data_IF_249663294808
#
_entry.id   IF_249663294808
#
_cell.length_a   1.000
_cell.length_b   1.000
_cell.length_c   1.000
_cell.angle_alpha   90.00
_cell.angle_beta   90.00
_cell.angle_gamma   90.00
#
_symmetry.space_group_name_H-M   'P 1'
#
loop_
_entity.id
_entity.type
_entity.pdbx_description
1 polymer ?
#
# COMPACT_ATOMS: atom_id res chain seq x y z
N UNK A 1 -1.62 -0.98 -12.60
CA UNK A 1 -0.74 -1.61 -11.56
C UNK A 1 -0.15 -0.80 -10.32
N UNK A 2 -0.87 -1.11 -9.55
CA UNK A 2 -0.03 -0.70 -8.06
C UNK A 2 0.82 -1.55 -7.28
N UNK A 3 1.98 -1.19 -6.83
CA UNK A 3 3.07 -1.82 -5.61
C UNK A 3 2.99 -0.69 -4.54
N UNK A 4 2.91 -1.73 -3.34
CA UNK A 4 2.49 -1.09 -2.15
C UNK A 4 3.25 -1.44 -1.22
N UNK A 5 4.16 -0.77 -0.44
CA UNK A 5 5.12 -1.41 1.19
C UNK A 5 5.06 -0.59 1.77
N UNK A 6 5.24 -1.69 2.95
CA UNK A 6 5.30 -0.47 4.50
C UNK A 6 6.70 -0.66 5.18
N UNK A 7 7.29 0.19 5.46
CA UNK A 7 8.64 0.60 6.17
C UNK A 7 8.42 0.53 7.95
N UNK A 8 9.00 0.22 8.75
CA UNK A 8 9.12 0.59 10.42
C UNK A 8 10.40 0.36 10.64
N UNK A 9 11.12 1.15 11.25
CA UNK A 9 12.19 1.40 12.17
C UNK A 9 11.79 0.95 13.69
N UNK A 10 12.10 -0.42 14.10
CA UNK A 10 11.55 -1.01 15.36
C UNK A 10 9.98 -1.27 15.54
N UNK A 11 9.64 -1.81 16.24
CA UNK A 11 8.16 -2.14 15.75
C UNK A 11 7.37 -2.65 16.47
N UNK A 12 6.96 -1.81 17.48
CA UNK A 12 6.36 -0.36 16.92
C UNK A 12 7.92 0.64 16.54
N UNK A 13 7.80 1.76 16.00
CA UNK A 13 9.34 2.49 15.83
C UNK A 13 8.43 3.38 14.72
N UNK A 14 9.10 4.64 13.89
CA UNK A 14 9.23 5.44 12.86
C UNK A 14 8.53 4.22 11.78
N UNK A 15 7.46 4.50 11.18
CA UNK A 15 6.70 3.97 10.23
C UNK A 15 6.34 5.22 9.00
N UNK A 16 6.41 4.14 7.59
CA UNK A 16 6.20 4.82 6.49
C UNK A 16 5.61 4.06 5.50
N UNK A 17 4.82 4.75 4.51
CA UNK A 17 4.36 3.47 3.84
C UNK A 17 4.72 4.79 2.10
N UNK A 18 5.08 4.02 1.19
CA UNK A 18 5.39 4.15 -0.34
C UNK A 18 4.57 3.18 -1.23
N UNK A 19 4.46 4.18 -2.10
CA UNK A 19 2.92 3.06 -3.48
C UNK A 19 3.67 4.13 -4.76
N UNK A 20 3.61 3.23 -5.86
CA UNK A 20 4.10 3.26 -7.18
C UNK A 20 2.97 2.87 -8.11
N UNK A 21 2.48 3.66 -8.94
CA UNK A 21 1.15 2.95 -9.79
C UNK A 21 2.28 3.33 -11.32
N UNK A 22 1.32 2.19 -11.73
CA UNK A 22 1.99 2.23 -13.10
C UNK A 22 0.79 1.76 -13.86
N UNK A 23 0.19 3.07 -14.76
CA UNK A 23 -0.67 3.21 -15.71
C UNK A 23 -0.53 2.42 -17.24
N UNK A 24 -1.62 1.98 -17.78
CA UNK A 24 -1.54 1.41 -18.99
C UNK A 24 -1.31 2.47 -19.93
N UNK A 25 -0.66 3.67 -20.08
CA UNK A 25 -0.62 5.05 -20.98
C UNK A 25 0.68 4.94 -20.43
N UNK A 26 1.72 4.08 -19.95
CA UNK A 26 3.11 4.45 -19.63
C UNK A 26 3.63 5.04 -18.67
N UNK A 27 2.51 6.26 -18.33
CA UNK A 27 2.78 6.63 -16.67
C UNK A 27 3.07 6.24 -15.42
N UNK A 28 4.26 6.74 -14.80
CA UNK A 28 4.29 6.14 -13.21
C UNK A 28 4.04 7.27 -12.33
N UNK A 29 3.44 6.94 -11.85
CA UNK A 29 3.11 7.62 -10.08
C UNK A 29 3.32 7.51 -8.88
N UNK A 30 4.15 8.16 -8.38
CA UNK A 30 4.85 7.44 -7.34
C UNK A 30 4.06 8.54 -5.82
N UNK A 31 4.26 7.51 -4.57
CA UNK A 31 3.96 8.51 -3.73
C UNK A 31 4.49 8.17 -2.39
N UNK A 32 4.44 8.41 -1.41
CA UNK A 32 4.62 7.98 0.34
C UNK A 32 4.18 8.77 1.35
N UNK A 33 4.00 8.27 2.57
CA UNK A 33 3.06 8.93 3.63
C UNK A 33 4.13 8.42 4.82
N UNK A 34 4.37 9.52 5.62
CA UNK A 34 4.84 9.21 6.74
C UNK A 34 3.65 8.73 7.92
N UNK A 35 3.68 7.67 8.55
CA UNK A 35 2.50 7.03 9.51
C UNK A 35 3.37 7.26 11.43
N UNK A 36 4.27 8.23 11.28
CA UNK A 36 4.51 8.58 12.79
C UNK A 36 5.33 7.50 13.38
N UNK A 37 4.99 7.34 15.11
CA UNK A 37 5.20 5.67 15.30
C UNK A 37 3.95 5.16 15.52
N UNK A 38 4.68 3.99 14.79
CA UNK A 38 3.58 2.78 14.46
C UNK A 38 3.85 1.41 14.49
N UNK A 39 3.42 0.73 13.76
CA UNK A 39 3.77 -0.79 13.48
C UNK A 39 4.01 -0.58 12.00
N UNK A 40 5.05 -2.04 11.41
CA UNK A 40 4.91 -2.21 10.15
C UNK A 40 3.76 -2.42 9.51
N UNK A 41 2.87 -3.46 10.48
CA UNK A 41 1.02 -3.45 9.56
C UNK A 41 0.64 -2.44 9.58
N UNK A 42 0.94 -1.09 10.55
CA UNK A 42 0.14 0.04 9.86
C UNK A 42 0.41 1.07 8.77
N UNK A 43 2.16 0.73 8.62
CA UNK A 43 2.67 1.10 7.18
C UNK A 43 2.45 0.89 5.67
N UNK A 44 2.33 -0.80 5.64
CA UNK A 44 1.52 -2.00 5.20
C UNK A 44 -0.07 -1.63 4.69
N UNK A 45 -0.81 -1.51 5.41
CA UNK A 45 -2.14 -0.93 5.48
C UNK A 45 -2.60 0.32 4.64
N UNK A 46 -1.52 1.31 5.07
CA UNK A 46 -1.64 2.67 5.08
C UNK A 46 -1.13 2.57 3.43
N UNK A 47 -0.20 1.93 3.70
CA UNK A 47 0.52 2.11 1.69
C UNK A 47 -0.76 1.58 0.48
N UNK A 48 -1.54 0.51 1.32
CA UNK A 48 -2.76 -0.06 0.30
C UNK A 48 -3.81 1.30 0.24
N UNK A 49 -3.86 1.81 1.36
CA UNK A 49 -4.72 3.16 1.35
C UNK A 49 -4.25 4.41 0.36
N UNK A 50 -2.78 4.49 0.40
CA UNK A 50 -1.94 5.52 -0.19
C UNK A 50 -1.86 5.17 -1.90
N UNK A 51 -1.99 4.27 -2.35
CA UNK A 51 -2.25 3.41 -3.80
C UNK A 51 -3.64 3.82 -4.25
N UNK A 52 -4.89 3.38 -3.15
CA UNK A 52 -6.31 3.99 -3.88
C UNK A 52 -6.13 5.44 -3.79
N UNK A 53 -5.67 6.18 -2.84
CA UNK A 53 -5.80 7.86 -3.64
C UNK A 53 -5.14 8.07 -4.60
N UNK A 54 -4.23 7.46 -4.65
CA UNK A 54 -3.18 7.83 -6.14
C UNK A 54 -3.85 7.44 -7.80
N UNK A 55 -4.76 6.05 -7.38
CA UNK A 55 -5.91 5.66 -8.32
C UNK A 55 -6.34 6.89 -8.52
N UNK A 56 -7.37 7.36 -7.44
CA UNK A 56 -8.73 8.49 -7.59
C UNK A 56 -7.74 9.57 -7.91
N UNK A 57 -6.29 9.98 -7.61
CA UNK A 57 -5.61 11.31 -8.40
C UNK A 57 -5.39 11.26 -9.59
N UNK A 58 -5.37 10.37 -9.87
CA UNK A 58 -4.69 10.08 -11.24
C UNK A 58 -5.80 9.76 -12.20
N UNK A 59 -7.25 9.67 -11.80
CA UNK A 59 -8.59 9.72 -12.55
C UNK A 59 -8.61 8.26 -12.90
N UNK A 60 -8.31 7.53 -12.38
CA UNK A 60 -8.54 5.89 -13.04
C UNK A 60 -9.75 5.70 -12.51
N UNK A 61 -10.91 5.31 -13.34
CA UNK A 61 -11.59 4.82 -12.71
C UNK A 61 -12.14 3.66 -12.25
N UNK A 62 -13.36 3.66 -11.00
CA UNK A 62 -13.39 2.65 -10.35
C UNK A 62 -13.58 1.63 -11.38
N UNK A 63 -13.80 1.41 -12.14
CA UNK A 63 -14.44 0.26 -13.16
C UNK A 63 -13.15 -0.51 -13.77
N UNK A 64 -12.27 0.05 -13.77
CA UNK A 64 -10.86 -0.37 -14.63
C UNK A 64 -10.35 -1.70 -13.55
N UNK A 65 -9.80 -2.45 -14.81
CA UNK A 65 -8.95 -3.40 -13.32
C UNK A 65 -7.52 -2.97 -12.73
N UNK A 66 -7.28 -2.49 -11.69
CA UNK A 66 -5.96 -2.59 -10.97
C UNK A 66 -6.01 -4.02 -10.49
N UNK A 67 -4.60 -3.99 -10.55
CA UNK A 67 -4.08 -5.08 -9.60
C UNK A 67 -2.94 -4.19 -8.64
N UNK A 68 -3.21 -4.70 -7.45
CA UNK A 68 -2.09 -3.99 -5.93
C UNK A 68 -1.30 -5.25 -5.87
N UNK A 69 -0.25 -5.11 -5.88
CA UNK A 69 1.17 -6.09 -5.20
C UNK A 69 1.17 -5.32 -3.40
N UNK A 70 1.11 -6.23 -2.84
CA UNK A 70 2.05 -6.19 -1.26
C UNK A 70 2.25 -7.43 -0.89
N UNK A 71 3.60 -7.22 -0.13
CA UNK A 71 4.19 -8.04 0.49
C UNK A 71 3.61 -8.33 1.83
N UNK A 72 2.87 -7.55 2.56
CA UNK A 72 2.41 -8.32 3.76
C UNK A 72 1.20 -9.06 3.42
N UNK A 73 1.24 -10.29 3.34
CA UNK A 73 0.59 -11.56 3.97
C UNK A 73 -0.48 -11.17 4.96
N UNK A 74 0.05 -10.50 5.67
CA UNK A 74 -1.17 -9.74 6.51
C UNK A 74 -2.66 -8.90 6.05
N UNK A 75 -1.79 -8.17 5.19
CA UNK A 75 -2.67 -6.74 4.66
C UNK A 75 -3.40 -7.01 3.43
N UNK A 76 -2.74 -8.16 2.80
CA UNK A 76 -3.55 -8.94 1.92
C UNK A 76 -4.68 -10.08 2.36
N UNK A 77 -4.29 -10.36 3.68
CA UNK A 77 -5.23 -11.84 4.42
C UNK A 77 -6.21 -10.85 4.89
N UNK A 78 -6.20 -9.70 5.96
CA UNK A 78 -7.47 -9.28 6.36
C UNK A 78 -7.88 -8.36 5.61
N UNK A 79 -7.40 -7.91 3.80
CA UNK A 79 -8.30 -7.23 2.71
C UNK A 79 -9.08 -8.21 2.42
N UNK A 80 -8.57 -9.01 2.02
CA UNK A 80 -9.24 -10.14 0.87
C UNK A 80 -10.00 -11.54 1.72
N UNK A 81 -9.18 -11.69 2.42
CA UNK A 81 -9.54 -13.41 2.60
C UNK A 81 -10.54 -13.11 3.78
N UNK A 82 -10.99 -12.39 4.31
CA UNK A 82 -11.68 -11.84 5.32
C UNK A 82 -11.20 -12.58 6.82
N UNK A 83 -10.24 -12.33 6.87
CA UNK A 83 -9.26 -12.41 8.04
C UNK A 83 -9.92 -11.64 9.42
N UNK A 84 -10.02 -12.06 10.83
CA UNK A 84 -10.28 -11.41 11.61
C UNK A 84 -9.47 -10.42 11.99
N UNK A 85 -9.32 -8.73 11.74
CA UNK A 85 -8.39 -7.96 12.07
C UNK A 85 -8.27 -7.97 14.19
N UNK A 86 -6.89 -8.39 14.67
CA UNK A 86 -6.91 -8.43 15.88
C UNK A 86 -6.67 -7.36 16.37
N UNK A 87 -5.87 -6.70 15.35
CA UNK A 87 -5.56 -4.81 15.90
C UNK A 87 -5.73 -4.38 14.46
N UNK A 88 -5.78 -2.34 14.39
CA UNK A 88 -5.94 -1.74 13.73
C UNK A 88 -7.14 -1.50 12.55
N UNK A 89 -8.18 -1.96 13.51
CA UNK A 89 -9.61 -2.55 13.00
C UNK A 89 -10.48 -1.17 12.40
N UNK A 90 -10.16 -0.18 12.81
CA UNK A 90 -10.33 1.00 12.05
C UNK A 90 -9.61 1.24 11.16
N UNK A 91 -8.34 1.16 10.75
CA UNK A 91 -7.35 1.64 9.62
C UNK A 91 -7.87 0.51 8.62
N UNK A 92 -8.40 -1.30 8.47
CA UNK A 92 -8.62 -1.67 7.90
C UNK A 92 -10.18 -1.75 7.12
N UNK A 93 -10.88 -1.24 8.49
CA UNK A 93 -12.56 -0.43 8.04
C UNK A 93 -12.46 0.40 6.92
N UNK A 94 -11.53 1.54 7.11
CA UNK A 94 -11.27 2.62 6.10
C UNK A 94 -10.68 2.09 4.86
N UNK A 95 -9.59 1.27 4.41
CA UNK A 95 -9.00 1.00 3.21
C UNK A 95 -9.91 0.05 2.83
N UNK A 96 -10.56 -1.06 3.41
CA UNK A 96 -11.97 -1.91 3.42
C UNK A 96 -12.60 -1.23 2.29
N UNK A 97 -13.40 0.10 2.92
CA UNK A 97 -14.00 1.50 2.07
C UNK A 97 -13.78 1.86 1.03
N UNK A 98 -12.69 2.47 0.96
CA UNK A 98 -11.72 2.45 -0.40
C UNK A 98 -11.46 1.71 -1.74
N UNK A 99 -11.23 0.71 -1.05
CA UNK A 99 -11.44 -0.79 -1.94
C UNK A 99 -12.69 -0.89 -3.14
N UNK A 100 -13.41 -0.44 -2.13
CA UNK A 100 -14.87 -0.82 -2.60
C UNK A 100 -15.35 0.32 -3.68
N UNK A 101 -14.19 1.24 -3.99
CA UNK A 101 -14.77 2.29 -5.06
C UNK A 101 -14.10 1.67 -6.16
N UNK A 102 -13.12 0.32 -6.15
CA UNK A 102 -12.53 -0.01 -6.78
C UNK A 102 -12.71 -1.28 -6.85
N UNK A 103 -14.36 -1.86 -7.46
CA UNK A 103 -14.43 -3.03 -7.13
C UNK A 103 -14.24 -4.30 -8.15
N UNK A 104 -13.05 -4.22 -9.11
CA UNK A 104 -12.39 -4.65 -9.92
C UNK A 104 -10.58 -4.81 -9.31
N UNK A 105 -10.62 -3.82 -8.46
CA UNK A 105 -8.96 -4.12 -7.80
C UNK A 105 -9.07 -5.41 -7.16
N UNK A 106 -7.55 -6.28 -7.58
CA UNK A 106 -7.33 -7.08 -6.67
C UNK A 106 -5.97 -7.01 -6.05
N UNK A 107 -6.04 -7.42 -4.84
CA UNK A 107 -5.25 -7.90 -3.81
C UNK A 107 -4.04 -8.75 -4.76
N UNK A 108 -2.82 -8.61 -5.05
CA UNK A 108 -2.18 -9.99 -4.85
C UNK A 108 -0.73 -9.87 -4.38
N UNK A 109 -0.54 -10.91 -3.24
CA UNK A 109 1.10 -11.27 -2.72
C UNK A 109 1.87 -11.68 -3.49
N UNK A 110 2.76 -10.65 -3.28
CA UNK A 110 4.30 -10.88 -3.81
C UNK A 110 5.50 -11.06 -3.16
N UNK A 111 6.24 -11.76 -3.06
CA UNK A 111 7.65 -11.65 -2.60
C UNK A 111 7.86 -10.61 -2.24
N UNK A 112 8.69 -10.37 -0.97
CA UNK A 112 9.94 -8.94 -1.31
C UNK A 112 10.96 -9.29 -1.98
N UNK A 113 11.60 -8.48 -2.55
CA UNK A 113 13.22 -8.28 -3.30
C UNK A 113 13.24 -9.77 -4.03
N UNK A 114 11.70 -9.97 -5.16
CA UNK A 114 11.87 -10.50 -5.93
C UNK A 114 12.73 -9.57 -7.39
N UNK A 115 13.82 -8.88 -7.21
CA UNK A 115 13.64 -7.66 -8.46
C UNK A 115 13.38 -7.39 -9.25
N UNK A 116 11.77 -6.91 -8.75
CA UNK A 116 10.70 -6.09 -9.37
C UNK A 116 11.16 -4.29 -9.29
N UNK A 117 11.24 -3.98 -9.82
CA UNK A 117 12.12 -2.35 -9.64
C UNK A 117 11.04 -1.66 -9.29
N UNK A 118 9.48 -1.43 -9.31
CA UNK A 118 8.16 -1.00 -9.08
C UNK A 118 8.82 -1.17 -7.08
N UNK A 119 8.75 -2.79 -7.48
CA UNK A 119 8.30 -2.80 -5.33
C UNK A 119 9.54 -2.18 -4.47
N UNK A 120 10.86 -2.53 -5.33
CA UNK A 120 12.06 -1.61 -4.79
C UNK A 120 11.97 -0.67 -4.33
N UNK A 121 11.14 0.19 -5.72
CA UNK A 121 11.26 1.79 -5.09
C UNK A 121 10.06 2.15 -4.57
N UNK A 122 8.99 1.02 -4.48
CA UNK A 122 7.51 1.20 -3.28
C UNK A 122 8.19 1.43 -1.87
N UNK A 123 9.32 0.42 -1.54
CA UNK A 123 10.35 -0.14 -0.12
C UNK A 123 11.20 1.34 -0.12
N UNK A 124 11.77 1.63 -0.75
CA UNK A 124 12.70 2.77 -0.90
C UNK A 124 11.73 3.91 -0.42
N UNK A 125 10.29 4.31 -0.98
CA UNK A 125 9.69 5.66 -0.99
C UNK A 125 9.41 4.94 0.82
N UNK A 126 8.84 4.04 1.03
CA UNK A 126 7.96 3.76 2.26
C UNK A 126 9.36 3.73 3.54
N UNK A 127 10.78 3.72 3.26
CA UNK A 127 11.60 3.89 4.17
C UNK A 127 12.50 5.47 4.01
N UNK A 128 11.74 6.08 3.58
CA UNK A 128 12.50 7.60 3.06
C UNK A 128 11.36 8.23 4.04
N UNK A 129 10.46 7.53 3.85
CA UNK A 129 8.81 8.05 4.77
C UNK A 129 9.30 7.81 6.11
N UNK A 130 9.60 6.76 6.37
CA UNK A 130 10.11 6.39 7.90
C UNK A 130 11.07 7.11 8.66
N UNK A 131 12.00 7.87 7.86
CA UNK A 131 13.28 8.75 8.16
C UNK A 131 12.72 9.96 8.25
N UNK A 132 11.39 10.74 8.37
CA UNK A 132 11.23 11.88 8.32
C UNK A 132 11.80 12.93 7.83
N UNK A 133 12.46 12.95 6.53
CA UNK A 133 13.02 13.87 5.85
C UNK A 133 11.72 14.75 5.09
N UNK A 134 11.25 15.47 6.03
CA UNK A 134 10.49 16.56 5.22
C UNK A 134 10.86 17.78 4.24
#
# INVERSE_FOLDING_TARGET
MAFTDGACRGNPGPAGAGAVLKLSDGRVIEGSRSCGMATNNVGELTAISLAVDLLTQAGVPGAEKVVVFTDSTYAAGVLTKGWKAKANQELIASVKAQLKKYPKAELRWVAGHVGVPENERADALANAACSGRR
#
